data_IF_327361322831
#
_entry.id   IF_327361322831
#
_cell.length_a   1.000
_cell.length_b   1.000
_cell.length_c   1.000
_cell.angle_alpha   90.00
_cell.angle_beta   90.00
_cell.angle_gamma   90.00
#
_symmetry.space_group_name_H-M   'P 1'
#
loop_
_entity.id
_entity.type
_entity.pdbx_description
1 polymer ?
#
# COMPACT_ATOMS: atom_id res chain seq x y z
N UNK A 1 -3.72 33.17 -19.42
CA UNK A 1 -5.04 33.87 -18.96
C UNK A 1 -4.01 34.24 -17.58
N UNK A 2 -4.75 35.72 -17.46
CA UNK A 2 -4.26 36.51 -16.02
C UNK A 2 -5.19 35.55 -15.42
N UNK A 3 -5.36 35.46 -13.61
CA UNK A 3 -6.31 35.47 -12.88
C UNK A 3 -7.13 36.57 -12.53
N UNK A 4 -8.20 36.86 -12.22
CA UNK A 4 -9.16 38.14 -11.82
C UNK A 4 -8.98 38.47 -10.70
N UNK A 5 -8.50 37.41 -9.95
CA UNK A 5 -8.41 37.70 -8.56
C UNK A 5 -7.43 38.01 -7.94
N UNK A 6 -6.13 37.63 -8.45
CA UNK A 6 -4.94 38.17 -7.76
C UNK A 6 -3.97 38.16 -9.10
N UNK A 7 -4.41 38.53 -10.02
CA UNK A 7 -3.35 38.95 -11.33
C UNK A 7 -2.04 38.01 -11.73
N UNK A 8 -2.05 36.67 -11.43
CA UNK A 8 -0.83 35.65 -11.67
C UNK A 8 -1.23 34.98 -12.98
N UNK A 9 -0.47 34.65 -13.78
CA UNK A 9 -0.46 34.83 -15.25
C UNK A 9 -0.18 32.69 -14.97
N UNK A 10 -1.18 32.30 -15.44
CA UNK A 10 -1.82 31.19 -15.26
C UNK A 10 -2.08 30.63 -17.02
N UNK A 11 -1.44 28.73 -17.43
CA UNK A 11 -1.50 28.24 -18.43
C UNK A 11 -2.84 28.44 -18.96
N UNK A 12 -3.07 28.86 -20.52
CA UNK A 12 -4.88 28.78 -21.09
C UNK A 12 -5.40 27.05 -20.75
N UNK A 13 -6.09 27.22 -20.54
CA UNK A 13 -7.05 26.15 -20.25
C UNK A 13 -6.80 25.77 -18.79
N UNK A 14 -6.40 26.18 -17.59
CA UNK A 14 -6.37 26.39 -16.53
C UNK A 14 -7.36 26.36 -15.54
N UNK A 15 -8.09 25.24 -15.10
CA UNK A 15 -9.44 25.23 -14.53
C UNK A 15 -9.36 26.00 -12.57
N UNK A 16 -8.23 26.39 -12.14
CA UNK A 16 -8.50 26.76 -11.26
C UNK A 16 -6.35 27.50 -11.00
N UNK A 17 -6.49 29.05 -10.68
CA UNK A 17 -5.65 29.31 -10.02
C UNK A 17 -4.23 28.88 -9.45
N UNK A 18 -2.94 28.90 -9.80
CA UNK A 18 -2.10 28.09 -9.01
C UNK A 18 -1.42 28.67 -7.71
N UNK A 19 -1.68 30.32 -7.62
CA UNK A 19 -1.57 31.37 -6.86
C UNK A 19 -2.74 31.17 -5.39
N UNK A 20 -3.94 31.39 -6.08
CA UNK A 20 -4.71 31.69 -4.92
C UNK A 20 -5.71 30.41 -5.26
N UNK A 21 -6.06 29.57 -6.01
CA UNK A 21 -7.07 29.07 -6.08
C UNK A 21 -8.83 29.02 -6.07
N UNK A 22 -8.78 30.41 -7.03
CA UNK A 22 -9.66 30.99 -7.52
C UNK A 22 -9.78 29.91 -9.17
N UNK A 23 -11.41 30.31 -9.30
CA UNK A 23 -11.78 29.68 -10.54
C UNK A 23 -11.60 30.35 -11.86
N UNK A 24 -10.94 29.78 -12.57
CA UNK A 24 -10.84 30.53 -13.75
C UNK A 24 -11.89 30.64 -14.93
N UNK A 25 -12.26 32.01 -15.52
CA UNK A 25 -13.35 31.93 -16.44
C UNK A 25 -13.10 31.63 -17.68
N UNK A 26 -14.07 30.46 -18.00
CA UNK A 26 -13.41 29.92 -19.13
C UNK A 26 -14.97 30.35 -20.60
N UNK A 27 -14.41 30.02 -21.80
CA UNK A 27 -14.78 30.77 -22.53
C UNK A 27 -16.63 29.75 -23.38
N UNK A 28 -16.68 28.91 -22.54
CA UNK A 28 -17.90 28.05 -22.00
C UNK A 28 -18.54 28.32 -21.12
N UNK A 29 -18.34 29.29 -19.85
CA UNK A 29 -19.18 30.08 -18.66
C UNK A 29 -19.90 31.08 -19.87
N UNK A 30 -19.58 31.40 -20.81
CA UNK A 30 -20.51 32.62 -21.21
C UNK A 30 -21.50 31.98 -22.14
N UNK A 31 -21.90 31.01 -22.55
CA UNK A 31 -22.92 30.41 -22.49
C UNK A 31 -24.25 30.55 -21.93
N UNK A 32 -25.58 31.15 -22.14
CA UNK A 32 -26.41 31.35 -21.09
C UNK A 32 -26.72 30.44 -20.54
N UNK A 33 -26.88 30.80 -18.76
CA UNK A 33 -27.43 29.66 -18.20
C UNK A 33 -28.58 28.96 -18.74
N UNK A 34 -28.63 27.46 -18.67
CA UNK A 34 -30.04 27.17 -19.38
C UNK A 34 -30.73 26.59 -17.84
N UNK A 35 -31.48 28.12 -17.22
CA UNK A 35 -32.23 27.97 -16.35
C UNK A 35 -33.71 26.77 -16.60
N UNK A 36 -33.38 25.81 -15.50
CA UNK A 36 -33.90 24.70 -15.22
C UNK A 36 -35.42 24.43 -15.75
N UNK A 37 -35.21 23.93 -17.25
CA UNK A 37 -36.68 23.24 -18.27
C UNK A 37 -36.58 22.82 -19.00
N UNK A 38 -36.30 21.38 -18.59
CA UNK A 38 -36.34 20.28 -19.50
C UNK A 38 -35.21 19.90 -19.52
N UNK A 39 -34.65 18.27 -18.47
CA UNK A 39 -33.99 17.62 -19.04
C UNK A 39 -34.17 16.64 -20.59
N UNK A 40 -33.42 16.75 -21.35
CA UNK A 40 -33.84 15.88 -22.33
C UNK A 40 -33.10 14.75 -21.97
N UNK A 41 -34.18 13.56 -22.33
CA UNK A 41 -33.69 12.38 -21.81
C UNK A 41 -32.87 11.88 -23.38
N UNK A 42 -31.45 11.98 -22.72
CA UNK A 42 -30.98 11.01 -24.22
C UNK A 42 -31.18 9.58 -24.03
N UNK A 43 -31.08 8.57 -24.79
CA UNK A 43 -31.28 7.39 -24.79
C UNK A 43 -30.91 6.36 -24.28
N UNK A 44 -31.86 5.96 -23.36
CA UNK A 44 -31.61 4.55 -22.42
C UNK A 44 -30.14 4.30 -22.48
N UNK A 45 -29.01 4.78 -21.56
CA UNK A 45 -28.06 4.69 -20.93
C UNK A 45 -28.68 4.00 -19.79
N UNK A 46 -28.73 2.02 -19.98
CA UNK A 46 -28.85 1.07 -18.91
C UNK A 46 -28.27 1.44 -17.81
N UNK A 47 -29.31 1.52 -17.00
CA UNK A 47 -28.84 2.53 -15.44
C UNK A 47 -28.91 0.87 -14.80
N UNK A 48 -27.69 0.30 -14.56
CA UNK A 48 -27.35 -1.30 -14.27
C UNK A 48 -27.67 -0.91 -12.33
N UNK A 49 -28.40 -1.72 -12.26
CA UNK A 49 -28.73 -1.00 -10.56
C UNK A 49 -27.75 -1.43 -9.75
N UNK A 50 -27.08 -0.75 -9.08
CA UNK A 50 -26.28 -0.75 -8.20
C UNK A 50 -25.89 -1.94 -7.48
N UNK A 51 -27.32 -2.13 -6.74
CA UNK A 51 -27.24 -3.56 -5.81
C UNK A 51 -26.86 -5.22 -7.01
N UNK A 52 -26.83 -5.23 -8.29
CA UNK A 52 -26.68 -5.95 -8.79
C UNK A 52 -25.28 -6.49 -8.63
N UNK A 53 -24.39 -5.65 -8.47
CA UNK A 53 -23.21 -5.39 -7.81
C UNK A 53 -22.49 -5.87 -6.34
N UNK A 54 -23.28 -4.87 -5.81
CA UNK A 54 -23.54 -4.92 -4.12
C UNK A 54 -23.17 -6.43 -3.45
N UNK A 55 -23.67 -7.48 -4.10
CA UNK A 55 -24.20 -9.53 -3.56
C UNK A 55 -22.43 -9.26 -3.30
N UNK A 56 -21.95 -9.23 -4.85
CA UNK A 56 -20.48 -9.98 -4.97
C UNK A 56 -19.20 -9.05 -4.56
N UNK A 57 -19.23 -7.64 -4.57
CA UNK A 57 -18.19 -7.24 -3.63
C UNK A 57 -18.26 -7.91 -2.32
N UNK A 58 -19.26 -7.76 -1.65
CA UNK A 58 -19.80 -8.49 -0.24
C UNK A 58 -18.74 -9.70 0.03
N UNK A 59 -19.57 -10.38 -1.35
CA UNK A 59 -18.52 -11.82 -0.60
C UNK A 59 -17.43 -11.86 -1.05
N UNK A 60 -16.57 -10.97 -2.08
CA UNK A 60 -15.14 -11.37 -2.39
C UNK A 60 -14.23 -10.55 -1.25
N UNK A 61 -14.44 -9.25 -0.64
CA UNK A 61 -14.47 -9.24 0.58
C UNK A 61 -14.28 -9.88 1.90
N UNK A 62 -15.23 -10.72 1.93
CA UNK A 62 -15.60 -11.72 3.12
C UNK A 62 -14.58 -12.88 2.87
N UNK A 63 -14.21 -13.54 1.76
CA UNK A 63 -12.89 -14.17 0.98
C UNK A 63 -11.34 -14.19 1.62
N UNK A 64 -11.40 -12.35 1.30
CA UNK A 64 -9.91 -11.96 1.53
C UNK A 64 -9.66 -11.93 2.55
N UNK A 65 -10.70 -11.42 3.64
CA UNK A 65 -10.33 -11.95 5.08
C UNK A 65 -10.28 -13.03 5.62
N UNK A 66 -10.54 -13.99 5.23
CA UNK A 66 -10.41 -15.53 5.48
C UNK A 66 -9.12 -15.70 5.43
N UNK A 67 -8.80 -15.76 3.92
CA UNK A 67 -7.57 -15.92 4.17
C UNK A 67 -6.31 -15.28 4.31
N UNK A 68 -6.75 -13.79 4.84
CA UNK A 68 -5.54 -13.42 5.62
C UNK A 68 -5.54 -13.86 6.84
N UNK A 69 -6.80 -14.30 7.76
CA UNK A 69 -6.63 -14.77 9.17
C UNK A 69 -6.12 -16.36 8.96
N UNK A 70 -5.98 -17.04 8.05
CA UNK A 70 -5.35 -18.17 7.71
C UNK A 70 -4.19 -18.17 7.60
N UNK A 71 -3.61 -17.38 7.10
CA UNK A 71 -1.95 -16.96 6.38
C UNK A 71 -1.62 -16.42 8.42
N UNK A 72 -2.34 -15.70 9.16
CA UNK A 72 -1.85 -15.35 10.11
C UNK A 72 -1.29 -16.76 11.10
N UNK A 73 -2.85 -17.50 10.99
CA UNK A 73 -2.75 -18.64 12.08
C UNK A 73 -1.68 -19.96 11.41
N UNK A 74 -1.30 -19.81 10.24
CA UNK A 74 -0.33 -20.65 9.84
C UNK A 74 0.79 -19.73 9.84
N UNK A 75 1.77 -18.60 9.92
CA UNK A 75 2.77 -17.89 10.37
C UNK A 75 3.12 -18.46 11.86
N UNK A 76 1.28 -18.11 12.25
CA UNK A 76 1.29 -18.38 14.24
C UNK A 76 2.15 -19.97 14.72
N UNK A 77 1.28 -20.64 13.60
CA UNK A 77 2.04 -22.55 13.90
C UNK A 77 3.10 -23.03 13.64
N UNK A 78 3.50 -22.17 12.81
CA UNK A 78 4.96 -22.42 11.81
C UNK A 78 5.99 -21.99 12.77
N UNK A 79 6.15 -21.00 13.27
CA UNK A 79 6.63 -20.20 14.26
C UNK A 79 6.85 -20.75 15.89
N UNK A 80 5.69 -21.67 16.04
CA UNK A 80 5.44 -22.20 17.07
C UNK A 80 6.40 -23.52 16.94
N UNK A 81 6.46 -23.94 15.79
CA UNK A 81 7.35 -25.26 15.40
C UNK A 81 8.94 -25.27 14.95
N UNK A 82 9.30 -23.85 14.49
CA UNK A 82 10.77 -23.45 14.19
C UNK A 82 11.48 -22.40 15.56
N UNK A 83 11.69 -23.59 16.43
CA UNK A 83 13.06 -23.40 17.25
C UNK A 83 14.30 -23.55 16.68
N UNK A 84 14.87 -22.80 16.06
CA UNK A 84 16.22 -23.54 15.28
C UNK A 84 17.19 -24.57 15.95
N UNK A 85 16.92 -25.46 16.29
CA UNK A 85 17.59 -26.42 16.43
C UNK A 85 18.89 -26.50 16.12
N UNK A 86 19.68 -25.54 17.46
CA UNK A 86 20.68 -24.91 16.92
C UNK A 86 21.49 -23.70 17.77
N UNK A 87 20.35 -23.22 18.81
CA UNK A 87 20.96 -22.61 19.69
C UNK A 87 21.19 -23.48 21.04
N UNK A 88 22.45 -22.99 21.62
CA UNK A 88 22.98 -23.73 22.59
C UNK A 88 23.55 -22.48 23.77
N UNK A 89 22.70 -22.11 24.68
CA UNK A 89 23.29 -21.09 25.69
C UNK A 89 23.08 -20.21 25.11
N UNK A 90 22.32 -19.54 24.03
CA UNK A 90 22.11 -18.50 23.36
C UNK A 90 22.63 -18.31 22.00
N UNK A 91 23.64 -19.16 22.05
CA UNK A 91 24.83 -19.21 20.37
C UNK A 91 24.22 -20.01 19.58
N UNK A 92 24.47 -19.86 18.81
CA UNK A 92 23.92 -20.87 17.42
C UNK A 92 25.21 -22.17 17.82
N UNK A 93 24.95 -22.98 17.23
CA UNK A 93 26.11 -24.35 17.20
C UNK A 93 27.23 -24.01 16.44
N UNK A 94 27.61 -23.06 15.58
CA UNK A 94 28.51 -22.63 14.73
C UNK A 94 29.58 -22.10 15.74
N UNK A 95 28.91 -21.46 16.24
CA UNK A 95 29.93 -20.41 16.91
C UNK A 95 30.44 -21.23 18.83
N UNK A 96 30.13 -22.42 18.79
CA UNK A 96 30.33 -23.52 19.76
C UNK A 96 31.20 -24.40 19.34
N UNK A 97 31.19 -25.08 17.85
CA UNK A 97 32.01 -25.24 17.02
C UNK A 97 33.46 -24.66 16.76
N UNK A 98 33.07 -23.68 16.69
CA UNK A 98 34.18 -22.58 16.45
C UNK A 98 35.39 -22.39 17.77
N UNK A 99 34.38 -22.62 18.79
CA UNK A 99 35.41 -21.97 20.36
C UNK A 99 35.89 -23.22 20.43
N UNK A 100 35.52 -24.54 20.06
CA UNK A 100 36.16 -25.89 20.39
C UNK A 100 37.20 -26.20 19.53
N UNK A 101 37.00 -25.44 18.71
CA UNK A 101 38.34 -25.24 17.91
C UNK A 101 39.51 -24.92 17.74
N UNK A 102 39.31 -23.84 18.06
CA UNK A 102 40.09 -22.60 18.60
C UNK A 102 40.72 -23.11 19.76
N UNK A 103 40.04 -23.80 20.92
CA UNK A 103 40.02 -24.28 22.14
C UNK A 103 41.38 -25.39 21.54
N UNK A 104 41.58 -26.61 20.94
CA UNK A 104 41.59 -27.23 20.13
C UNK A 104 42.95 -27.26 19.90
N UNK A 105 43.32 -25.98 19.03
CA UNK A 105 44.59 -25.24 18.51
C UNK A 105 45.42 -25.00 19.70
N UNK A 106 44.44 -24.16 20.44
CA UNK A 106 45.46 -23.55 21.85
C UNK A 106 46.05 -24.55 22.72
N UNK A 107 45.53 -26.17 22.77
CA UNK A 107 46.11 -26.67 24.15
C UNK A 107 47.41 -27.21 22.90
N UNK A 108 47.23 -27.38 21.54
CA UNK A 108 48.64 -28.09 20.64
C UNK A 108 49.27 -27.15 20.91
N UNK A 109 49.26 -25.96 20.85
CA UNK A 109 50.83 -25.14 20.79
C UNK A 109 50.79 -24.90 22.08
N UNK A 110 50.13 -25.20 22.95
CA UNK A 110 51.02 -25.27 24.30
C UNK A 110 51.84 -26.47 24.70
N UNK A 111 51.21 -26.96 23.84
CA UNK A 111 51.61 -28.73 23.79
C UNK A 111 53.02 -28.60 22.90
N UNK A 112 53.16 -28.13 21.88
CA UNK A 112 54.33 -27.98 21.25
C UNK A 112 55.61 -26.89 21.91
N UNK A 113 55.32 -26.35 23.15
CA UNK A 113 56.11 -25.34 23.85
C UNK A 113 56.59 -25.91 24.24
N UNK A 114 55.98 -27.08 25.66
CA UNK A 114 57.14 -27.62 26.47
C UNK A 114 57.78 -28.36 26.14
#
# INVERSE_FOLDING_TARGET
MRCPECEHENTEGAWLCINCGSKLPRPEDDAPEIKMADQPQAPDAQQEDPSRFAPQISENLRRLRDRTEREREQKRSTQRIGTPSGVILGLPLTVWALVAFIFVIFVYVLSALQ
#
